data_IF_246533286965
#
_entry.id   IF_246533286965
#
_cell.length_a   1.000
_cell.length_b   1.000
_cell.length_c   1.000
_cell.angle_alpha   90.00
_cell.angle_beta   90.00
_cell.angle_gamma   90.00
#
_symmetry.space_group_name_H-M   'P 1'
#
loop_
_entity.id
_entity.type
_entity.pdbx_description
1 polymer ?
#
# COMPACT_ATOMS: atom_id res chain seq x y z
N UNK A 1 -48.22 -4.05 35.97
CA UNK A 1 -48.74 -2.85 35.34
C UNK A 1 -47.95 -1.55 34.65
N UNK A 2 -48.42 -1.65 33.20
CA UNK A 2 -47.32 -1.31 32.21
C UNK A 2 -46.88 0.70 32.56
N UNK A 3 -46.22 1.28 32.22
CA UNK A 3 -45.24 2.41 32.80
C UNK A 3 -45.91 3.31 33.15
N UNK A 4 -44.98 4.67 33.95
CA UNK A 4 -45.33 6.12 33.51
C UNK A 4 -43.81 6.42 32.56
N UNK A 5 -44.28 7.08 31.77
CA UNK A 5 -43.55 7.83 30.66
C UNK A 5 -44.65 9.12 30.89
N UNK A 6 -43.59 10.51 30.93
CA UNK A 6 -44.06 11.77 30.71
C UNK A 6 -42.95 12.67 30.03
N UNK A 7 -43.13 12.83 28.70
CA UNK A 7 -42.59 13.82 27.74
C UNK A 7 -42.90 15.51 28.08
N UNK A 8 -42.42 16.36 28.27
CA UNK A 8 -41.31 16.95 26.98
C UNK A 8 -41.21 18.32 27.50
N UNK A 9 -40.11 18.83 27.13
CA UNK A 9 -39.71 20.17 26.25
C UNK A 9 -38.15 20.32 26.12
N UNK A 10 -38.27 20.72 24.73
CA UNK A 10 -36.75 20.99 24.08
C UNK A 10 -36.29 22.31 24.45
N UNK A 11 -34.59 21.76 24.00
CA UNK A 11 -33.99 23.74 23.61
C UNK A 11 -33.37 22.50 22.65
N UNK A 12 -33.47 23.12 21.55
CA UNK A 12 -32.78 23.01 20.10
C UNK A 12 -31.34 24.09 20.51
N UNK A 13 -30.00 23.32 19.98
CA UNK A 13 -28.99 24.02 19.50
C UNK A 13 -28.34 23.09 18.71
N UNK A 14 -28.70 23.01 17.27
CA UNK A 14 -28.32 22.53 15.97
C UNK A 14 -27.06 22.34 16.12
N UNK A 15 -26.19 21.05 16.33
CA UNK A 15 -24.92 21.36 15.99
C UNK A 15 -25.04 20.54 14.25
N UNK A 16 -25.53 21.40 13.29
CA UNK A 16 -25.71 20.96 12.39
C UNK A 16 -24.65 21.65 11.09
N UNK A 17 -23.42 21.63 11.99
CA UNK A 17 -22.20 21.92 10.90
C UNK A 17 -21.41 20.70 10.94
N UNK A 18 -21.55 19.55 11.35
CA UNK A 18 -20.21 18.78 11.69
C UNK A 18 -20.53 17.74 10.88
N UNK A 19 -22.19 17.07 10.39
CA UNK A 19 -23.02 15.74 9.69
C UNK A 19 -22.61 16.18 8.31
N UNK A 20 -23.26 17.74 8.00
CA UNK A 20 -23.08 18.55 6.82
C UNK A 20 -21.64 18.34 6.08
N UNK A 21 -20.68 18.45 7.00
CA UNK A 21 -19.27 18.55 6.59
C UNK A 21 -18.80 17.33 6.19
N UNK A 22 -19.42 16.17 7.11
CA UNK A 22 -18.72 14.66 6.80
C UNK A 22 -19.66 14.22 5.79
N UNK A 23 -20.94 14.91 5.50
CA UNK A 23 -21.81 14.04 4.45
C UNK A 23 -21.41 14.56 3.27
N UNK A 24 -20.71 15.36 3.43
CA UNK A 24 -19.98 16.52 1.61
C UNK A 24 -18.52 15.81 1.54
N UNK A 25 -18.10 16.08 2.61
CA UNK A 25 -16.81 15.02 1.98
C UNK A 25 -16.54 13.79 2.08
N UNK A 26 -17.31 12.56 2.50
CA UNK A 26 -18.06 11.54 2.30
C UNK A 26 -18.17 11.36 0.71
N UNK A 27 -19.08 12.12 0.03
CA UNK A 27 -19.69 12.20 -0.73
C UNK A 27 -18.80 12.80 -2.24
N UNK A 28 -17.60 13.71 -1.73
CA UNK A 28 -16.61 14.04 -2.52
C UNK A 28 -15.29 12.47 -2.60
N UNK A 29 -15.30 12.08 -1.89
CA UNK A 29 -14.38 11.03 -1.76
C UNK A 29 -15.25 9.56 -2.06
N UNK A 30 -16.38 9.72 -2.31
CA UNK A 30 -17.04 8.50 -2.99
C UNK A 30 -16.61 7.95 -4.28
N UNK A 31 -16.02 6.42 -4.69
CA UNK A 31 -15.49 6.08 -5.80
C UNK A 31 -14.50 6.71 -5.55
N UNK A 32 -13.49 7.40 -5.40
CA UNK A 32 -12.31 7.75 -5.20
C UNK A 32 -11.12 7.10 -4.70
N UNK A 33 -9.76 6.67 -4.98
CA UNK A 33 -8.84 6.02 -4.55
C UNK A 33 -7.66 7.18 -4.25
N UNK A 34 -6.98 6.52 -3.35
CA UNK A 34 -5.52 6.84 -2.68
C UNK A 34 -4.56 6.32 -3.90
N UNK A 35 -3.33 7.56 -4.00
CA UNK A 35 -2.09 6.84 -4.31
C UNK A 35 -1.28 6.93 -3.25
N UNK A 36 -0.74 5.52 -3.33
CA UNK A 36 -0.09 5.66 -1.89
C UNK A 36 1.66 5.15 -1.96
N UNK A 37 2.39 5.82 -1.58
CA UNK A 37 3.62 5.25 -1.59
C UNK A 37 4.69 4.92 -0.54
N UNK A 38 5.00 3.43 -0.36
CA UNK A 38 5.67 3.35 1.17
C UNK A 38 6.70 3.01 0.30
N UNK A 39 7.99 3.62 1.27
CA UNK A 39 9.48 4.15 0.73
C UNK A 39 10.16 3.44 2.15
N UNK A 40 11.31 2.57 1.30
CA UNK A 40 12.35 2.38 2.00
C UNK A 40 13.33 3.48 2.33
N UNK A 41 13.57 3.96 3.26
CA UNK A 41 14.71 5.18 3.56
C UNK A 41 15.83 4.28 4.25
N UNK A 42 16.20 3.08 4.04
CA UNK A 42 17.36 2.54 4.77
C UNK A 42 18.81 2.76 3.84
N UNK A 43 19.92 2.46 3.88
CA UNK A 43 20.96 3.31 3.27
C UNK A 43 21.42 2.31 2.31
N UNK A 44 21.01 1.24 2.52
CA UNK A 44 21.21 0.04 1.29
C UNK A 44 20.23 0.97 0.21
N UNK A 45 19.40 1.09 0.22
CA UNK A 45 18.93 2.17 -0.98
C UNK A 45 19.54 3.02 -1.60
N UNK A 46 20.38 3.41 -1.02
CA UNK A 46 20.99 4.86 -1.67
C UNK A 46 22.02 4.81 -2.94
N UNK A 47 22.00 4.00 -3.53
CA UNK A 47 22.81 3.64 -5.35
C UNK A 47 21.14 3.50 -6.12
N UNK A 48 20.18 2.91 -5.36
CA UNK A 48 19.05 2.67 -5.86
C UNK A 48 17.72 3.89 -5.82
N UNK A 49 17.76 4.95 -4.98
CA UNK A 49 17.27 6.18 -4.37
C UNK A 49 17.08 6.88 -5.63
N UNK A 50 18.21 7.00 -6.47
CA UNK A 50 17.66 8.39 -7.71
C UNK A 50 16.95 7.02 -8.36
N UNK A 51 16.70 5.76 -9.30
CA UNK A 51 16.34 5.23 -9.95
C UNK A 51 15.17 5.00 -9.66
N UNK A 52 14.37 4.92 -8.29
CA UNK A 52 13.77 4.30 -8.03
C UNK A 52 12.41 5.86 -7.43
N UNK A 53 13.39 7.16 -7.17
CA UNK A 53 12.76 8.15 -6.92
C UNK A 53 12.22 8.33 -8.23
N UNK A 54 12.86 8.51 -9.37
CA UNK A 54 12.75 8.65 -10.59
C UNK A 54 11.71 8.06 -11.64
N UNK A 55 10.97 6.50 -10.82
CA UNK A 55 10.19 5.45 -11.27
C UNK A 55 9.28 6.63 -10.86
N UNK A 56 9.00 6.85 -9.20
CA UNK A 56 8.02 7.09 -8.97
C UNK A 56 7.50 8.33 -9.18
N UNK A 57 8.52 9.20 -9.45
CA UNK A 57 8.31 10.55 -10.37
C UNK A 57 7.44 10.43 -11.40
N UNK A 58 7.85 9.32 -12.03
CA UNK A 58 7.62 9.21 -13.71
C UNK A 58 5.61 8.72 -13.54
N UNK A 59 5.62 7.76 -12.34
CA UNK A 59 4.24 7.23 -11.65
C UNK A 59 3.41 7.73 -11.61
N UNK A 60 3.56 8.98 -10.77
CA UNK A 60 2.65 10.10 -10.16
C UNK A 60 2.47 11.08 -11.42
N UNK A 61 3.46 11.20 -11.85
CA UNK A 61 2.77 12.54 -13.12
C UNK A 61 2.16 11.78 -14.16
N UNK A 62 2.17 10.28 -14.48
CA UNK A 62 1.35 9.57 -15.58
C UNK A 62 0.01 9.44 -14.78
N UNK A 63 -0.29 9.11 -13.60
CA UNK A 63 -1.46 9.44 -12.92
C UNK A 63 -2.27 11.04 -12.86
N UNK A 64 -1.35 11.72 -13.06
CA UNK A 64 -1.40 13.35 -12.99
C UNK A 64 -1.97 13.60 -14.32
N UNK A 65 -1.70 13.03 -15.41
CA UNK A 65 -2.29 13.22 -16.82
C UNK A 65 -3.26 12.36 -17.02
N UNK A 66 -3.81 11.59 -16.19
CA UNK A 66 -4.72 10.71 -16.96
C UNK A 66 -6.34 12.26 -16.63
N UNK A 67 -7.15 11.99 -17.33
CA UNK A 67 -8.25 12.98 -17.68
C UNK A 67 -9.34 13.20 -16.16
N UNK A 68 -9.42 11.89 -15.95
CA UNK A 68 -10.67 11.23 -14.87
C UNK A 68 -9.51 11.35 -13.66
N UNK A 69 -9.91 12.13 -12.74
CA UNK A 69 -8.89 12.28 -11.63
C UNK A 69 -9.97 11.28 -10.53
N UNK A 70 -9.67 10.08 -10.65
CA UNK A 70 -9.76 8.70 -10.19
C UNK A 70 -9.05 8.87 -8.59
N UNK A 71 -8.24 9.64 -7.91
CA UNK A 71 -7.29 9.73 -7.28
C UNK A 71 -8.17 11.32 -6.00
N UNK A 72 -8.09 10.80 -5.09
CA UNK A 72 -8.51 11.99 -4.34
C UNK A 72 -7.13 12.30 -3.48
N UNK A 73 -6.20 11.40 -2.94
CA UNK A 73 -4.83 11.87 -1.81
C UNK A 73 -3.93 11.20 -2.24
N UNK A 74 -3.01 11.71 -2.05
CA UNK A 74 -2.00 10.95 -1.88
C UNK A 74 -1.04 10.51 -1.00
N UNK A 75 -0.09 9.70 -0.57
CA UNK A 75 0.46 9.63 0.83
C UNK A 75 1.49 8.85 0.78
N UNK A 76 2.29 9.17 1.53
CA UNK A 76 3.81 8.65 1.38
C UNK A 76 4.25 8.27 2.86
N UNK A 77 4.89 7.00 3.01
CA UNK A 77 4.96 6.06 3.82
C UNK A 77 6.54 5.54 4.25
N UNK A 78 7.17 6.52 4.55
CA UNK A 78 8.57 6.46 4.73
C UNK A 78 8.79 5.07 5.72
N UNK A 79 9.50 4.05 5.26
CA UNK A 79 9.81 3.26 6.67
C UNK A 79 11.65 2.75 6.57
N UNK A 80 11.74 2.13 8.36
CA UNK A 80 13.43 1.54 8.34
C UNK A 80 13.23 0.87 9.65
N UNK A 81 14.31 -0.10 9.40
CA UNK A 81 14.51 -0.45 10.80
C UNK A 81 15.84 0.31 11.37
N UNK A 82 15.54 1.01 12.86
CA UNK A 82 16.39 0.92 13.79
C UNK A 82 17.00 -0.13 13.79
N UNK A 83 18.87 0.14 13.68
CA UNK A 83 19.70 -0.78 14.09
C UNK A 83 19.25 -1.46 15.78
N UNK A 84 19.74 -2.50 16.20
CA UNK A 84 19.69 -3.34 17.16
C UNK A 84 20.32 -2.62 18.63
N UNK A 85 20.56 -1.33 18.35
CA UNK A 85 21.24 -0.79 19.75
C UNK A 85 20.73 0.68 20.09
N UNK A 86 19.31 0.63 20.16
CA UNK A 86 18.80 1.33 20.63
C UNK A 86 17.96 0.81 21.65
N UNK A 87 17.99 1.31 23.10
CA UNK A 87 18.29 0.76 24.18
C UNK A 87 16.62 0.57 24.28
N UNK A 88 15.96 -0.09 24.71
CA UNK A 88 14.07 -0.35 24.59
C UNK A 88 14.34 0.71 26.22
N UNK A 89 13.40 1.92 26.14
CA UNK A 89 13.27 2.43 27.12
C UNK A 89 11.59 1.55 28.20
N UNK A 90 12.07 1.09 29.43
CA UNK A 90 11.59 0.42 29.86
C UNK A 90 10.72 1.52 30.74
N UNK A 91 9.26 2.07 30.55
CA UNK A 91 8.18 2.48 31.10
C UNK A 91 7.40 1.48 32.06
N UNK A 92 7.87 1.02 33.04
CA UNK A 92 6.82 0.23 34.12
C UNK A 92 5.95 1.14 34.74
N UNK A 93 4.85 1.32 34.47
CA UNK A 93 3.57 2.04 35.39
C UNK A 93 2.63 1.28 35.79
N UNK A 94 2.61 1.27 36.81
CA UNK A 94 1.34 0.86 38.15
C UNK A 94 0.48 1.82 37.97
N UNK A 95 -1.08 1.58 37.64
CA UNK A 95 -2.32 1.95 37.42
C UNK A 95 -3.28 1.53 38.91
N UNK A 96 -2.85 2.20 39.85
CA UNK A 96 -4.46 1.80 40.73
C UNK A 96 -5.18 2.39 39.95
N UNK A 97 -6.35 1.66 40.60
CA UNK A 97 -7.72 1.87 40.42
C UNK A 97 -8.71 2.77 40.02
N UNK A 98 -8.01 4.53 41.31
CA UNK A 98 -8.74 5.61 41.08
C UNK A 98 -8.12 6.94 40.15
N UNK A 99 -7.86 6.34 39.30
CA UNK A 99 -7.29 7.43 38.02
C UNK A 99 -7.96 7.12 36.99
N UNK A 100 -8.74 6.56 36.94
CA UNK A 100 -9.93 6.39 35.58
C UNK A 100 -10.59 7.57 35.47
N UNK A 101 -10.58 8.21 36.40
CA UNK A 101 -12.02 9.36 36.00
C UNK A 101 -11.02 10.70 35.93
N UNK A 102 -9.93 10.86 36.12
CA UNK A 102 -9.06 11.79 35.35
C UNK A 102 -8.66 11.66 34.03
N UNK A 103 -8.77 11.03 32.99
CA UNK A 103 -8.03 10.68 32.09
C UNK A 103 -9.32 10.74 31.16
N UNK A 104 -10.14 11.14 31.19
CA UNK A 104 -11.48 11.78 30.46
C UNK A 104 -11.07 13.31 30.11
N UNK A 105 -10.36 14.09 30.91
CA UNK A 105 -9.90 15.56 31.03
C UNK A 105 -8.89 15.65 30.19
N UNK A 106 -7.93 14.59 29.86
CA UNK A 106 -6.39 15.23 29.36
C UNK A 106 -6.43 14.80 28.16
N UNK A 107 -7.06 15.24 26.62
CA UNK A 107 -7.26 15.10 25.36
C UNK A 107 -5.77 15.13 24.67
N UNK A 108 -4.65 14.81 25.38
CA UNK A 108 -2.73 15.21 24.80
C UNK A 108 -2.63 13.82 25.12
N UNK A 109 -2.85 12.53 24.32
CA UNK A 109 -1.68 11.45 24.50
C UNK A 109 -0.62 11.28 23.23
N UNK A 110 0.57 11.95 23.50
CA UNK A 110 1.55 11.78 22.28
C UNK A 110 1.85 10.57 22.51
N UNK A 111 1.10 8.90 21.58
CA UNK A 111 1.60 8.01 21.46
C UNK A 111 2.65 8.16 20.43
N UNK A 112 4.07 7.50 21.11
CA UNK A 112 4.96 7.50 20.41
C UNK A 112 5.00 6.76 19.33
N UNK A 113 5.58 7.92 17.57
CA UNK A 113 5.37 6.47 17.15
C UNK A 113 6.11 5.70 16.81
N UNK A 114 6.22 4.24 16.37
CA UNK A 114 7.29 3.23 16.27
C UNK A 114 8.38 3.77 15.71
N UNK A 115 9.16 3.73 16.20
CA UNK A 115 10.95 3.78 15.69
C UNK A 115 11.03 3.74 14.05
N UNK A 116 10.26 2.63 13.64
CA UNK A 116 10.21 1.95 12.23
C UNK A 116 9.90 2.95 11.35
N UNK A 117 8.83 3.51 11.14
CA UNK A 117 8.65 4.87 10.53
C UNK A 117 8.89 6.34 9.95
N UNK A 118 9.32 6.50 8.96
CA UNK A 118 9.33 8.30 8.86
C UNK A 118 8.42 9.17 9.13
N UNK A 119 8.49 10.32 9.12
CA UNK A 119 7.54 11.29 8.67
C UNK A 119 6.32 10.96 7.26
N UNK A 120 4.93 10.29 7.95
CA UNK A 120 4.19 10.36 6.81
C UNK A 120 3.23 11.31 6.34
N UNK A 121 3.06 11.13 5.20
CA UNK A 121 2.94 12.59 4.21
C UNK A 121 1.47 11.80 3.66
N UNK A 122 0.17 13.53 4.19
CA UNK A 122 -1.33 12.88 3.28
C UNK A 122 -1.39 14.23 3.09
N UNK A 123 -2.18 14.00 1.66
CA UNK A 123 -2.10 15.62 0.89
C UNK A 123 -2.94 15.59 0.12
N UNK A 124 -3.64 15.93 -0.64
CA UNK A 124 -4.47 16.10 -1.76
C UNK A 124 -3.46 17.35 -2.99
N UNK A 125 -2.52 17.94 -2.28
CA UNK A 125 -1.87 18.41 -3.25
C UNK A 125 -0.40 17.82 -3.85
N UNK A 126 -0.61 18.40 -5.35
CA UNK A 126 0.18 17.40 -5.80
C UNK A 126 1.55 17.86 -6.06
N UNK A 127 1.47 18.84 -6.12
CA UNK A 127 3.36 19.93 -5.66
C UNK A 127 3.53 19.93 -4.79
N UNK A 128 2.69 19.84 -3.61
CA UNK A 128 3.32 19.42 -2.38
C UNK A 128 4.21 18.16 -1.96
N UNK A 129 2.80 17.14 -2.61
CA UNK A 129 3.65 15.98 -2.27
C UNK A 129 4.88 15.54 -3.65
N UNK A 130 5.25 16.11 -4.77
CA UNK A 130 6.12 16.43 -5.42
C UNK A 130 7.19 16.65 -4.93
N UNK A 131 7.05 17.88 -4.54
CA UNK A 131 7.80 18.23 -3.49
C UNK A 131 8.64 17.69 -2.52
N UNK A 132 7.90 16.89 -1.91
CA UNK A 132 8.40 16.02 -1.03
C UNK A 132 8.99 14.50 -1.57
N UNK A 133 8.53 14.08 -2.32
CA UNK A 133 8.86 12.92 -2.74
C UNK A 133 10.36 13.36 -3.64
N UNK A 134 10.92 14.63 -3.70
CA UNK A 134 12.15 14.95 -4.22
C UNK A 134 13.32 15.07 -3.06
N UNK A 135 12.59 15.25 -2.02
CA UNK A 135 13.06 15.29 -0.98
C UNK A 135 13.54 14.34 0.35
N UNK A 136 12.93 12.70 -0.06
CA UNK A 136 13.09 11.69 0.37
C UNK A 136 14.99 11.74 0.06
N UNK A 137 15.21 11.27 1.36
CA UNK A 137 16.70 10.38 1.50
C UNK A 137 17.05 9.29 2.33
N UNK A 138 17.51 8.80 2.04
CA UNK A 138 18.14 7.75 3.28
C UNK A 138 18.70 8.02 4.33
N UNK A 139 18.64 7.35 5.48
CA UNK A 139 19.10 7.18 6.48
C UNK A 139 19.56 5.85 7.34
N UNK A 140 20.87 5.95 7.53
CA UNK A 140 21.68 4.39 7.52
C UNK A 140 20.88 3.18 8.02
N UNK A 141 21.25 2.21 7.45
CA UNK A 141 20.12 1.28 7.87
C UNK A 141 21.55 0.13 8.80
N UNK A 142 20.97 -0.88 9.28
CA UNK A 142 21.42 -2.11 10.33
C UNK A 142 21.99 -3.10 9.56
N UNK A 143 20.68 -3.78 8.94
CA UNK A 143 20.77 -5.14 8.93
C UNK A 143 19.52 -5.38 7.56
N UNK A 144 20.21 -6.41 6.59
CA UNK A 144 19.08 -7.01 5.70
C UNK A 144 18.83 -8.08 6.02
N UNK A 145 17.39 -8.20 6.94
CA UNK A 145 16.09 -7.82 6.19
C UNK A 145 15.29 -6.59 7.10
N UNK A 146 14.33 -5.89 6.23
CA UNK A 146 14.01 -4.66 6.88
C UNK A 146 12.02 -4.43 7.32
N UNK A 147 11.83 -4.02 7.32
CA UNK A 147 10.20 -4.00 8.72
C UNK A 147 9.18 -3.09 7.51
N UNK A 148 8.78 -3.68 5.98
CA UNK A 148 7.91 -3.40 5.48
C UNK A 148 6.62 -3.79 5.56
N UNK A 149 6.19 -4.78 6.05
CA UNK A 149 4.90 -4.81 6.57
C UNK A 149 4.02 -3.70 7.13
N UNK A 150 4.92 -3.62 8.04
CA UNK A 150 4.47 -2.17 9.22
C UNK A 150 4.18 -1.08 8.36
N UNK A 151 5.26 -0.82 7.49
CA UNK A 151 4.73 0.35 6.41
C UNK A 151 3.66 -0.04 5.70
N UNK A 152 3.43 -0.74 5.02
CA UNK A 152 2.08 -1.24 4.25
C UNK A 152 0.53 -1.13 4.85
N UNK A 153 0.76 -1.88 6.04
CA UNK A 153 -0.37 -1.74 7.34
C UNK A 153 -0.27 -0.25 7.09
N UNK A 154 0.52 0.27 8.04
CA UNK A 154 0.29 2.47 7.70
C UNK A 154 -0.44 2.71 6.25
N UNK A 155 0.10 2.05 5.41
CA UNK A 155 -0.36 2.31 4.04
C UNK A 155 -2.06 2.42 3.71
N UNK A 156 -2.19 1.02 4.43
CA UNK A 156 -3.77 0.83 4.02
C UNK A 156 -4.58 1.30 5.22
N UNK A 157 -3.87 1.38 6.47
CA UNK A 157 -5.08 2.41 7.42
C UNK A 157 -4.99 3.76 6.86
N UNK A 158 -4.29 4.37 6.22
CA UNK A 158 -4.35 5.90 5.88
C UNK A 158 -5.59 6.18 4.34
N UNK A 159 -5.36 4.80 3.50
CA UNK A 159 -5.75 4.71 2.17
C UNK A 159 -7.48 4.48 1.88
N UNK A 160 -8.18 5.15 1.26
CA UNK A 160 -9.15 5.06 0.71
C UNK A 160 -9.34 3.60 0.08
N UNK A 161 -10.80 2.86 0.53
CA UNK A 161 -11.02 1.55 -0.30
C UNK A 161 -10.85 2.11 -1.86
N UNK A 162 -10.36 0.73 -2.35
CA UNK A 162 -9.91 0.20 -3.85
C UNK A 162 -8.89 1.57 -4.05
N UNK A 163 -7.60 1.72 -3.14
CA UNK A 163 -6.62 2.15 -3.53
C UNK A 163 -5.20 1.57 -4.16
N UNK A 164 -4.25 2.13 -4.83
CA UNK A 164 -3.06 2.09 -5.03
C UNK A 164 -1.90 2.22 -4.14
N UNK A 165 -1.09 1.19 -4.39
CA UNK A 165 -0.01 1.05 -3.25
C UNK A 165 0.66 0.65 -3.60
N UNK A 166 2.38 1.15 -3.31
CA UNK A 166 3.22 1.04 -4.35
C UNK A 166 4.19 0.80 -3.19
N UNK A 167 5.12 0.12 -3.10
CA UNK A 167 5.91 -0.46 -2.48
C UNK A 167 7.22 -0.35 -2.81
N UNK A 168 8.61 0.23 -2.67
CA UNK A 168 9.60 0.68 -3.15
C UNK A 168 10.82 0.07 -1.52
N UNK A 169 11.57 -1.25 -1.91
CA UNK A 169 12.43 -1.25 -1.20
C UNK A 169 13.47 -2.47 -2.18
N UNK A 170 14.32 -2.95 -1.10
CA UNK A 170 15.67 -3.73 -1.52
C UNK A 170 16.17 -4.56 -0.80
N UNK A 171 14.91 -4.79 0.00
CA UNK A 171 15.25 -6.25 1.46
C UNK A 171 14.01 -6.82 1.17
N UNK A 172 14.24 -8.02 1.80
CA UNK A 172 12.87 -9.12 2.22
C UNK A 172 12.52 -8.84 3.36
N UNK A 173 10.89 -8.58 3.68
CA UNK A 173 10.50 -8.48 4.76
C UNK A 173 11.05 -9.17 6.37
N UNK A 174 11.35 -8.30 7.37
CA UNK A 174 11.61 -9.26 9.02
C UNK A 174 10.26 -8.96 9.61
N UNK A 175 9.09 -8.36 9.17
CA UNK A 175 8.22 -8.62 10.09
C UNK A 175 6.93 -8.76 9.18
N UNK A 176 7.42 -10.11 8.63
CA UNK A 176 6.44 -11.07 7.85
C UNK A 176 5.36 -12.12 8.25
N UNK A 177 5.74 -12.22 9.34
CA UNK A 177 4.15 -12.37 11.07
C UNK A 177 3.53 -11.45 11.05
N UNK A 178 3.24 -10.62 10.04
CA UNK A 178 1.70 -9.64 9.98
C UNK A 178 0.96 -9.68 8.51
N UNK A 179 1.18 -10.90 7.85
CA UNK A 179 1.43 -10.90 6.40
C UNK A 179 -0.68 -11.09 7.04
N UNK A 180 -0.92 -12.00 7.90
CA UNK A 180 -2.75 -12.04 7.69
C UNK A 180 -3.30 -11.00 7.87
N UNK A 181 -2.30 -10.62 8.91
CA UNK A 181 -3.22 -8.63 9.21
C UNK A 181 -3.23 -7.92 8.11
N UNK A 182 -2.06 -7.77 7.24
CA UNK A 182 -2.12 -7.04 5.65
C UNK A 182 -3.13 -7.50 5.18
N UNK A 183 -3.48 -8.86 4.79
CA UNK A 183 -4.49 -9.43 3.80
C UNK A 183 -5.76 -9.33 4.22
N UNK A 184 -5.89 -9.20 5.29
CA UNK A 184 -7.48 -9.05 6.02
C UNK A 184 -7.45 -7.43 5.32
N UNK A 185 -6.71 -6.90 5.77
CA UNK A 185 -6.77 -5.17 5.10
C UNK A 185 -6.82 -4.63 3.96
N UNK A 186 -6.02 -5.61 3.22
CA UNK A 186 -5.96 -5.61 1.52
C UNK A 186 -7.85 -6.28 1.08
N UNK A 187 -8.30 -7.23 0.98
CA UNK A 187 -9.38 -7.73 1.23
C UNK A 187 -10.52 -6.92 1.38
N UNK A 188 -10.56 -6.23 2.76
CA UNK A 188 -11.55 -4.96 2.67
C UNK A 188 -11.28 -4.05 2.74
N UNK A 189 -10.61 -3.33 2.29
CA UNK A 189 -10.27 -1.95 1.19
C UNK A 189 -10.26 -2.43 -0.11
N UNK A 190 -10.50 -3.80 -0.45
CA UNK A 190 -9.85 -4.03 -1.99
C UNK A 190 -8.97 -3.19 -2.51
N UNK A 191 -7.61 -2.63 -2.20
CA UNK A 191 -6.47 -2.17 -2.45
C UNK A 191 -5.75 -3.03 -3.10
N UNK A 192 -5.01 -2.41 -4.07
CA UNK A 192 -3.86 -3.20 -4.94
C UNK A 192 -2.28 -2.93 -4.29
N UNK A 193 -1.71 -4.01 -4.36
CA UNK A 193 -0.02 -3.61 -3.24
C UNK A 193 0.43 -4.21 -4.36
N UNK A 194 1.57 -3.09 -5.08
CA UNK A 194 2.33 -3.20 -6.24
C UNK A 194 3.54 -2.93 -5.56
N UNK A 195 4.81 -4.33 -5.24
CA UNK A 195 6.25 -4.12 -5.14
C UNK A 195 7.30 -3.73 -6.04
N UNK A 196 7.87 -3.19 -6.49
CA UNK A 196 8.95 -2.01 -7.15
C UNK A 196 10.35 -2.36 -6.19
N UNK A 197 10.97 -3.51 -6.59
CA UNK A 197 12.41 -3.75 -6.10
C UNK A 197 13.30 -3.83 -6.20
N UNK A 198 14.54 -3.50 -5.95
CA UNK A 198 15.91 -3.57 -6.57
C UNK A 198 16.61 -4.69 -6.26
N UNK A 199 16.51 -5.04 -4.87
CA UNK A 199 16.93 -6.21 -4.72
C UNK A 199 16.15 -6.79 -3.13
N UNK A 200 17.15 -8.29 -2.91
CA UNK A 200 16.16 -9.04 -2.20
C UNK A 200 16.91 -9.95 -1.36
N UNK A 201 17.85 -9.12 -0.76
CA UNK A 201 18.77 -9.82 0.21
C UNK A 201 19.37 -11.40 0.25
N UNK A 202 19.70 -11.53 -1.50
CA UNK A 202 20.08 -12.63 -1.81
C UNK A 202 19.80 -14.16 -1.69
N UNK A 203 18.15 -14.54 -1.23
CA UNK A 203 17.70 -15.86 -0.62
C UNK A 203 16.01 -15.10 -0.67
N UNK A 204 15.14 -15.70 -2.01
CA UNK A 204 14.28 -15.33 -2.84
C UNK A 204 13.32 -16.78 -2.22
N UNK A 205 13.70 -17.92 -1.35
CA UNK A 205 12.83 -18.89 -0.77
C UNK A 205 12.31 -18.52 0.34
N UNK A 206 12.72 -17.71 1.27
CA UNK A 206 12.64 -17.13 2.46
C UNK A 206 11.41 -16.61 2.73
N UNK A 207 10.74 -16.99 3.76
CA UNK A 207 8.85 -16.28 4.35
C UNK A 207 8.82 -15.14 3.55
N UNK A 208 10.41 -14.45 4.33
CA UNK A 208 10.14 -12.68 4.08
C UNK A 208 9.80 -11.97 2.80
N UNK A 209 10.20 -12.82 1.66
CA UNK A 209 10.44 -12.52 0.03
C UNK A 209 8.64 -13.14 -0.24
N UNK A 210 8.32 -14.22 0.20
CA UNK A 210 7.31 -14.76 -0.28
C UNK A 210 6.17 -13.93 0.03
N UNK A 211 5.96 -13.66 1.12
CA UNK A 211 5.24 -12.64 1.81
C UNK A 211 4.83 -11.40 0.77
N UNK A 212 5.56 -10.90 -0.27
CA UNK A 212 5.45 -9.94 -0.82
C UNK A 212 4.84 -10.74 -1.88
N UNK A 213 5.18 -11.97 -2.58
CA UNK A 213 4.14 -13.11 -3.79
C UNK A 213 2.72 -13.05 -3.13
N UNK A 214 2.51 -13.22 -1.91
CA UNK A 214 1.22 -13.58 -1.43
C UNK A 214 0.69 -12.21 -1.72
N UNK A 215 1.06 -11.36 -1.14
CA UNK A 215 -0.07 -10.17 -0.51
C UNK A 215 -0.01 -9.34 -2.03
N UNK A 216 1.01 -9.31 -2.87
CA UNK A 216 0.74 -9.29 -4.44
C UNK A 216 -0.47 -10.36 -5.01
N UNK A 217 -0.44 -11.59 -4.52
CA UNK A 217 -1.61 -12.59 -5.22
C UNK A 217 -3.12 -12.09 -5.09
N UNK A 218 -3.15 -11.62 -3.25
CA UNK A 218 -4.12 -11.10 -2.48
C UNK A 218 -4.98 -9.93 -2.79
N UNK A 219 -3.86 -9.09 -3.25
CA UNK A 219 -3.90 -7.85 -3.42
C UNK A 219 -4.44 -7.18 -5.30
N UNK A 220 -4.60 -8.24 -6.01
CA UNK A 220 -4.20 -7.60 -7.57
C UNK A 220 -3.01 -6.61 -7.57
N UNK A 221 -2.41 -7.09 -7.21
CA UNK A 221 -0.27 -6.30 -7.34
C UNK A 221 0.22 -7.33 -8.19
N UNK A 222 1.21 -6.87 -8.30
CA UNK A 222 2.30 -7.49 -8.77
C UNK A 222 3.96 -7.16 -8.01
N UNK A 223 4.34 -8.17 -8.37
CA UNK A 223 6.25 -8.10 -7.68
C UNK A 223 7.00 -7.52 -9.45
N UNK A 224 7.34 -6.17 -9.02
CA UNK A 224 8.45 -6.03 -9.89
C UNK A 224 9.97 -5.81 -9.43
N UNK A 225 11.41 -6.61 -10.50
CA UNK A 225 12.59 -6.38 -10.03
C UNK A 225 12.70 -5.68 -10.96
N UNK A 226 13.15 -4.18 -10.50
CA UNK A 226 13.28 -3.07 -11.58
C UNK A 226 14.71 -3.51 -11.86
N UNK A 227 15.33 -3.43 -12.89
CA UNK A 227 16.72 -3.27 -13.63
C UNK A 227 16.40 -1.71 -14.51
N UNK A 228 17.60 -1.68 -15.07
CA UNK A 228 17.32 0.16 -15.72
C UNK A 228 16.34 -0.05 -16.90
N UNK A 229 16.01 -1.25 -17.39
CA UNK A 229 14.90 -1.24 -18.61
C UNK A 229 13.66 -1.42 -18.22
N UNK A 230 13.09 -1.70 -16.94
CA UNK A 230 11.74 -2.05 -16.36
C UNK A 230 11.25 -1.07 -15.64
N UNK A 231 11.17 0.17 -15.60
CA UNK A 231 10.92 1.30 -15.21
C UNK A 231 9.47 1.78 -16.29
N UNK A 232 9.88 1.23 -17.92
CA UNK A 232 8.85 1.48 -18.49
C UNK A 232 7.40 0.74 -18.46
N UNK A 233 8.08 -0.83 -17.80
CA UNK A 233 6.70 -2.00 -17.88
C UNK A 233 6.11 -1.33 -16.39
N UNK A 234 6.55 -0.78 -15.62
CA UNK A 234 6.24 -0.43 -14.24
C UNK A 234 4.99 0.76 -14.49
N UNK A 235 5.79 1.17 -15.54
CA UNK A 235 5.09 2.49 -16.11
C UNK A 235 3.40 2.57 -17.01
N UNK A 236 3.59 1.19 -17.74
CA UNK A 236 2.68 0.51 -18.64
C UNK A 236 1.33 0.10 -17.65
N UNK A 237 1.98 -0.79 -16.69
CA UNK A 237 1.37 -1.23 -15.80
C UNK A 237 0.29 -0.04 -14.90
N UNK A 238 1.16 0.76 -14.95
CA UNK A 238 0.18 1.84 -14.06
C UNK A 238 -0.85 2.63 -14.90
N UNK A 239 -0.13 3.06 -15.97
CA UNK A 239 -1.41 3.55 -17.11
C UNK A 239 -2.57 2.87 -17.19
N UNK A 240 -2.11 1.25 -17.03
CA UNK A 240 -3.55 0.23 -17.43
C UNK A 240 -4.39 0.38 -16.06
N UNK A 241 -3.88 0.26 -14.76
CA UNK A 241 -4.56 0.04 -13.52
C UNK A 241 -5.45 1.19 -13.34
N UNK A 242 -4.93 2.39 -13.26
CA UNK A 242 -5.34 3.63 -13.13
C UNK A 242 -6.83 4.27 -14.08
N UNK A 243 -6.43 3.27 -15.33
CA UNK A 243 -7.45 3.94 -16.47
C UNK A 243 -8.77 3.03 -15.98
N UNK A 244 -9.36 2.30 -15.29
CA UNK A 244 -10.62 1.75 -15.21
C UNK A 244 -10.28 0.86 -13.70
N UNK A 245 -12.06 0.66 -13.12
CA UNK A 245 -11.75 0.18 -12.34
C UNK A 245 -11.54 -1.67 -12.79
N UNK A 246 -10.72 -2.36 -13.11
CA UNK A 246 -10.69 -3.68 -12.90
C UNK A 246 -11.25 -4.75 -12.51
N UNK A 247 -11.24 -5.75 -12.51
CA UNK A 247 -11.85 -7.11 -11.97
C UNK A 247 -10.77 -8.01 -12.54
N UNK A 248 -10.08 -8.72 -11.50
CA UNK A 248 -9.50 -9.91 -11.62
C UNK A 248 -10.10 -11.20 -12.05
N UNK A 249 -10.26 -12.09 -12.75
CA UNK A 249 -10.40 -13.01 -13.32
C UNK A 249 -9.72 -14.58 -12.83
N UNK A 250 -8.34 -14.46 -12.91
CA UNK A 250 -7.41 -15.55 -12.56
C UNK A 250 -6.09 -14.67 -11.82
N UNK A 251 -5.78 -15.24 -11.25
CA UNK A 251 -4.09 -15.32 -10.27
C UNK A 251 -3.53 -16.62 -10.49
N UNK A 252 -2.61 -16.94 -10.77
CA UNK A 252 -1.69 -17.99 -10.25
C UNK A 252 -0.27 -17.72 -10.41
N UNK A 253 0.01 -18.11 -9.02
CA UNK A 253 1.76 -18.79 -8.69
C UNK A 253 2.46 -19.96 -8.78
N UNK A 254 3.51 -20.35 -9.64
CA UNK A 254 3.92 -20.94 -9.74
C UNK A 254 5.53 -21.29 -9.44
N UNK A 255 5.76 -22.01 -8.30
CA UNK A 255 7.16 -22.86 -8.22
C UNK A 255 8.17 -23.29 -9.18
N UNK A 256 7.92 -23.19 -10.45
CA UNK A 256 8.26 -24.46 -11.35
C UNK A 256 7.62 -24.15 -12.61
N UNK A 257 8.75 -24.21 -13.96
CA UNK A 257 7.99 -23.69 -15.13
C UNK A 257 6.86 -25.06 -15.56
N UNK A 258 6.78 -24.72 -16.70
CA UNK A 258 5.78 -25.55 -17.97
C UNK A 258 4.85 -24.96 -18.23
N UNK A 259 4.20 -25.73 -19.64
CA UNK A 259 2.91 -24.75 -20.18
C UNK A 259 1.59 -25.85 -19.66
N UNK A 260 0.85 -24.60 -19.22
CA UNK A 260 0.03 -24.83 -18.57
C UNK A 260 -1.19 -23.52 -19.12
N UNK A 261 -2.86 -24.38 -19.56
CA UNK A 261 -3.56 -24.15 -20.20
C UNK A 261 -4.81 -23.52 -18.96
N UNK A 262 -5.27 -22.77 -18.88
CA UNK A 262 -6.09 -21.75 -18.01
C UNK A 262 -7.54 -20.88 -19.45
N UNK A 263 -8.94 -21.48 -18.70
CA UNK A 263 -9.68 -21.25 -19.49
C UNK A 263 -10.25 -19.56 -18.79
N UNK A 264 -10.46 -18.97 -19.32
CA UNK A 264 -10.38 -17.39 -18.88
C UNK A 264 -11.84 -17.17 -19.64
N UNK A 265 -13.19 -17.38 -18.40
CA UNK A 265 -14.27 -16.93 -19.27
C UNK A 265 -14.72 -15.13 -19.55
N UNK A 266 -14.27 -15.08 -20.79
CA UNK A 266 -15.28 -13.56 -21.78
C UNK A 266 -16.15 -13.21 -21.41
N UNK A 267 -17.09 -12.39 -21.47
CA UNK A 267 -18.25 -12.05 -21.19
C UNK A 267 -18.33 -11.09 -22.54
N UNK A 268 -19.95 -10.69 -23.36
CA UNK A 268 -20.27 -9.58 -24.00
C UNK A 268 -19.37 -7.76 -23.54
N UNK A 269 -19.29 -8.04 -22.25
CA UNK A 269 -19.34 -6.80 -21.39
C UNK A 269 -17.94 -6.43 -20.86
N UNK A 270 -17.35 -7.60 -21.25
CA UNK A 270 -15.59 -6.91 -20.73
C UNK A 270 -15.25 -6.35 -22.12
N UNK A 271 -14.94 -5.44 -22.71
CA UNK A 271 -14.41 -4.28 -22.95
C UNK A 271 -12.25 -4.42 -23.30
N UNK A 272 -11.99 -4.94 -22.05
CA UNK A 272 -10.30 -4.65 -22.25
C UNK A 272 -10.06 -5.92 -21.45
N UNK A 273 -9.42 -6.78 -21.94
CA UNK A 273 -8.20 -8.03 -20.79
C UNK A 273 -7.15 -7.82 -20.95
N UNK A 274 -6.59 -7.82 -19.65
CA UNK A 274 -4.98 -7.09 -19.29
C UNK A 274 -4.40 -8.89 -18.92
N UNK A 275 -3.53 -9.16 -19.39
CA UNK A 275 -2.57 -9.90 -19.08
C UNK A 275 -1.33 -9.65 -18.64
N UNK A 276 -0.76 -9.83 -17.23
CA UNK A 276 0.66 -9.35 -16.41
C UNK A 276 0.90 -11.08 -16.34
N UNK A 277 2.33 -11.33 -17.10
CA UNK A 277 3.01 -12.20 -16.29
C UNK A 277 4.50 -11.65 -15.80
N UNK A 278 4.87 -11.91 -15.07
CA UNK A 278 6.07 -11.79 -14.04
C UNK A 278 6.90 -13.39 -13.76
N UNK A 279 7.99 -13.11 -13.85
CA UNK A 279 8.72 -14.29 -13.32
C UNK A 279 10.53 -13.77 -13.58
N UNK A 280 11.20 -14.58 -12.87
CA UNK A 280 12.59 -14.53 -13.04
C UNK A 280 13.14 -15.38 -14.63
N UNK A 281 13.86 -14.90 -15.20
CA UNK A 281 14.75 -15.31 -16.61
C UNK A 281 15.85 -16.07 -15.90
N UNK A 282 15.74 -17.66 -15.66
CA UNK A 282 16.55 -18.38 -15.64
C UNK A 282 16.64 -18.67 -16.73
N UNK A 283 18.24 -19.00 -17.25
CA UNK A 283 18.82 -18.84 -18.70
C UNK A 283 18.19 -19.73 -19.63
N UNK A 284 17.04 -20.67 -19.16
CA UNK A 284 16.80 -21.91 -20.23
C UNK A 284 15.21 -21.48 -20.37
N UNK A 285 14.43 -21.27 -19.90
CA UNK A 285 12.36 -20.97 -19.61
C UNK A 285 12.79 -19.40 -20.86
N UNK A 286 11.73 -20.07 -21.30
CA UNK A 286 10.93 -19.05 -22.14
C UNK A 286 9.60 -18.89 -21.32
N UNK A 287 9.79 -17.42 -20.73
CA UNK A 287 8.24 -16.86 -20.30
C UNK A 287 7.51 -16.48 -21.22
N UNK A 288 6.72 -17.31 -21.81
CA UNK A 288 5.68 -17.14 -22.91
C UNK A 288 3.93 -16.98 -21.78
N UNK A 289 3.11 -16.09 -22.79
CA UNK A 289 1.59 -16.05 -23.17
C UNK A 289 1.28 -16.06 -24.34
N UNK A 290 0.63 -17.25 -24.53
CA UNK A 290 -0.37 -17.39 -25.96
C UNK A 290 -1.90 -17.30 -25.95
N UNK A 291 -2.37 -16.33 -26.38
CA UNK A 291 -3.71 -16.03 -26.38
C UNK A 291 -4.08 -17.30 -27.53
N UNK A 292 -5.10 -18.33 -27.12
CA UNK A 292 -5.51 -18.95 -28.73
C UNK A 292 -7.45 -18.89 -27.94
N UNK A 293 -7.76 -18.55 -29.05
CA UNK A 293 -9.55 -18.35 -29.71
C UNK A 293 -10.17 -20.15 -29.46
N UNK A 294 -10.82 -19.96 -28.48
CA UNK A 294 -11.32 -21.18 -28.68
C UNK A 294 -12.36 -21.91 -30.08
N UNK A 295 -12.12 -20.80 -31.07
CA UNK A 295 -12.04 -21.09 -33.00
C UNK A 295 -10.93 -21.73 -33.56
N UNK A 296 -9.87 -21.33 -32.61
CA UNK A 296 -8.30 -21.88 -33.29
C UNK A 296 -7.60 -20.49 -34.01
#
# INVERSE_FOLDING_TARGET
MFPIRLLLLAACVCAATSERQRRRSGDEMAGKSSLTFVFDITGSMFDDLVQVREGARKIFQTVMQQREKLIYNYIMVPFHDPCKSDNAVNFSYSMNYSIRKLLEKFNSFVISMPLYLGEVINTTDAAYFMRQLSKVYVHGGGDCPEKTLTGIQKALELSLPSSFIYVFTDARSKDYDLEDIVLNMIQEKQSSVVFVMTGDCGNRTHPGFRVYEKIAAASFGQVFHLEKSDVSTVLEYVRHAVKQKKVHILYEVRERGGTVIRNVPVDKHMTELTLSLSGDKDDEDILDITLKDTSG
#
